data_IF_879075506658
#
_entry.id   IF_879075506658
#
_cell.length_a   1.000
_cell.length_b   1.000
_cell.length_c   1.000
_cell.angle_alpha   90.00
_cell.angle_beta   90.00
_cell.angle_gamma   90.00
#
_symmetry.space_group_name_H-M   'P 1'
#
loop_
_entity.id
_entity.type
_entity.pdbx_description
1 polymer ?
#
# COMPACT_ATOMS: atom_id res chain seq x y z
N UNK A 1 31.12 15.32 0.74
CA UNK A 1 32.46 15.93 0.08
C UNK A 1 32.19 15.04 -1.85
N UNK A 2 31.91 14.25 -1.74
CA UNK A 2 32.09 13.41 -3.41
C UNK A 2 30.97 14.17 -4.32
N UNK A 3 29.75 14.40 -4.14
CA UNK A 3 28.75 14.92 -5.09
C UNK A 3 29.54 16.95 -5.16
N UNK A 4 30.02 17.46 -4.32
CA UNK A 4 30.97 18.37 -4.74
C UNK A 4 32.09 18.11 -5.58
N UNK A 5 32.38 17.24 -5.46
CA UNK A 5 33.40 16.81 -6.54
C UNK A 5 32.86 16.64 -7.83
N UNK A 6 31.73 15.79 -8.21
CA UNK A 6 31.49 15.84 -8.72
C UNK A 6 30.79 17.20 -9.47
N UNK A 7 30.00 18.18 -9.06
CA UNK A 7 30.05 19.16 -9.50
C UNK A 7 30.74 20.06 -9.47
N UNK A 8 32.66 19.91 -9.52
CA UNK A 8 33.80 20.70 -9.64
C UNK A 8 34.39 20.15 -11.09
N UNK A 9 33.93 18.63 -11.30
CA UNK A 9 34.35 18.38 -12.66
C UNK A 9 33.53 18.67 -14.07
N UNK A 10 32.23 18.93 -13.59
CA UNK A 10 31.32 19.25 -14.44
C UNK A 10 31.71 21.18 -14.91
N UNK A 11 32.09 21.93 -13.31
CA UNK A 11 32.50 23.18 -13.88
C UNK A 11 33.82 23.14 -14.74
N UNK A 12 34.81 22.33 -14.42
CA UNK A 12 36.08 22.04 -15.05
C UNK A 12 35.57 22.13 -16.53
N UNK A 13 34.71 20.97 -16.83
CA UNK A 13 34.78 20.72 -18.32
C UNK A 13 33.76 22.14 -19.19
N UNK A 14 33.20 22.98 -18.57
CA UNK A 14 32.14 23.89 -19.17
C UNK A 14 32.81 25.41 -18.72
N UNK A 15 33.80 25.41 -18.31
CA UNK A 15 34.64 27.13 -17.91
C UNK A 15 35.05 27.14 -18.72
N UNK A 16 34.77 28.48 -19.73
CA UNK A 16 35.73 29.29 -20.94
C UNK A 16 36.55 30.22 -20.23
N UNK A 17 37.65 30.22 -19.85
CA UNK A 17 38.85 31.42 -19.55
C UNK A 17 38.87 32.72 -20.23
N UNK A 18 38.34 32.57 -21.79
CA UNK A 18 38.07 33.67 -22.50
C UNK A 18 36.66 34.85 -22.22
N UNK A 19 35.68 34.49 -21.40
CA UNK A 19 34.62 35.47 -20.40
C UNK A 19 35.13 35.81 -19.72
N UNK A 20 36.50 35.95 -18.97
CA UNK A 20 36.89 36.68 -17.75
C UNK A 20 36.38 36.66 -16.51
N UNK A 21 35.54 35.78 -16.04
CA UNK A 21 35.18 35.34 -14.55
C UNK A 21 36.31 34.43 -13.95
N UNK A 22 36.37 34.73 -12.73
CA UNK A 22 37.05 34.00 -11.66
C UNK A 22 36.87 32.02 -12.09
N UNK A 23 37.56 31.19 -11.92
CA UNK A 23 37.06 29.91 -11.67
C UNK A 23 36.72 29.54 -10.80
N UNK A 24 36.74 30.06 -9.82
CA UNK A 24 36.88 29.70 -8.60
C UNK A 24 35.10 30.08 -7.74
N UNK A 25 34.56 31.32 -8.32
CA UNK A 25 33.09 31.59 -8.31
C UNK A 25 32.48 30.96 -9.45
N UNK A 26 32.63 30.42 -10.94
CA UNK A 26 31.97 29.99 -11.55
C UNK A 26 31.81 28.45 -10.47
N UNK A 27 32.87 27.87 -10.36
CA UNK A 27 32.76 26.27 -9.56
C UNK A 27 31.72 26.00 -8.17
N UNK A 28 32.07 27.25 -7.61
CA UNK A 28 31.28 27.53 -6.28
C UNK A 28 29.28 26.88 -6.70
N UNK A 29 28.89 27.45 -7.44
CA UNK A 29 27.81 27.14 -8.11
C UNK A 29 27.53 25.44 -8.66
N UNK A 30 28.73 25.11 -9.50
CA UNK A 30 28.11 23.51 -9.98
C UNK A 30 28.53 22.99 -8.37
N UNK A 31 29.34 23.13 -7.29
CA UNK A 31 29.67 22.48 -6.68
C UNK A 31 28.29 22.39 -5.54
N UNK A 32 27.57 23.71 -5.50
CA UNK A 32 26.54 23.76 -4.30
C UNK A 32 25.01 23.40 -4.79
N UNK A 33 25.42 22.93 -6.34
CA UNK A 33 23.87 22.90 -7.42
C UNK A 33 24.14 21.31 -7.25
N UNK A 34 25.40 20.25 -7.12
CA UNK A 34 25.20 18.98 -6.74
C UNK A 34 24.85 18.68 -5.13
N UNK A 35 25.77 19.39 -4.68
CA UNK A 35 25.49 18.66 -3.53
C UNK A 35 23.91 19.24 -2.79
N UNK A 36 23.32 20.29 -3.01
CA UNK A 36 21.75 20.44 -2.89
C UNK A 36 20.95 19.64 -3.62
N UNK A 37 21.66 19.13 -4.52
CA UNK A 37 20.49 18.12 -5.48
C UNK A 37 20.84 16.41 -4.78
N UNK A 38 22.02 16.00 -4.27
CA UNK A 38 22.12 14.86 -4.05
C UNK A 38 21.64 15.13 -2.56
N UNK A 39 21.61 15.95 -1.88
CA UNK A 39 21.11 15.92 -0.36
C UNK A 39 19.20 16.13 -1.06
N UNK A 40 18.63 16.74 -1.95
CA UNK A 40 17.21 16.38 -1.98
C UNK A 40 16.92 15.09 -2.62
N UNK A 41 17.76 14.37 -3.39
CA UNK A 41 17.86 12.99 -3.90
C UNK A 41 17.88 11.61 -3.39
N UNK A 42 19.21 11.76 -2.45
CA UNK A 42 19.83 10.80 -1.21
C UNK A 42 19.42 10.91 0.36
N UNK A 43 19.12 11.92 1.01
CA UNK A 43 19.22 11.99 2.34
C UNK A 43 18.01 11.16 3.18
N UNK A 44 17.57 10.61 2.32
CA UNK A 44 16.05 10.44 2.97
C UNK A 44 15.70 8.70 2.47
N UNK A 45 15.61 8.00 3.76
CA UNK A 45 15.10 6.70 3.35
C UNK A 45 14.04 6.52 2.22
N UNK A 46 12.86 7.35 2.36
CA UNK A 46 12.40 7.45 1.60
C UNK A 46 12.09 8.31 0.60
N UNK A 47 12.36 7.99 -0.73
CA UNK A 47 12.95 9.45 -1.78
C UNK A 47 11.70 9.95 -1.73
N UNK A 48 11.78 11.76 -2.16
CA UNK A 48 11.05 12.48 -2.53
C UNK A 48 11.23 13.51 -3.58
N UNK A 49 10.24 13.66 -4.47
CA UNK A 49 10.98 14.57 -5.52
C UNK A 49 11.31 15.75 -5.31
N UNK A 50 11.96 16.67 -5.79
CA UNK A 50 12.83 17.74 -5.48
C UNK A 50 11.44 18.65 -5.31
N UNK A 51 10.51 19.17 -6.41
CA UNK A 51 9.44 19.74 -6.14
C UNK A 51 8.89 20.05 -4.68
N UNK A 52 8.65 18.39 -4.37
CA UNK A 52 7.97 18.77 -3.05
C UNK A 52 8.95 19.04 -1.87
N UNK A 53 10.61 19.09 -2.00
CA UNK A 53 11.79 19.44 -1.12
C UNK A 53 11.69 20.91 -1.06
N UNK A 54 11.43 21.79 -2.27
CA UNK A 54 10.92 22.88 -2.33
C UNK A 54 10.21 23.44 -1.94
N UNK A 55 8.64 23.07 -1.92
CA UNK A 55 7.75 23.31 -1.30
C UNK A 55 7.39 22.97 -0.25
N UNK A 56 8.45 21.92 0.41
CA UNK A 56 8.50 21.69 1.92
C UNK A 56 9.27 22.98 2.71
N UNK A 57 10.46 23.78 1.98
CA UNK A 57 11.01 24.55 2.19
C UNK A 57 10.61 25.68 2.26
N UNK A 58 9.53 26.57 1.22
CA UNK A 58 8.51 27.35 1.43
C UNK A 58 8.30 27.59 2.65
N UNK A 59 7.17 26.12 2.49
CA UNK A 59 6.05 25.97 4.02
C UNK A 59 6.97 26.64 5.49
N UNK A 60 7.99 25.63 5.77
CA UNK A 60 8.67 26.15 6.44
C UNK A 60 8.91 27.45 6.98
N UNK A 61 9.92 28.04 5.63
CA UNK A 61 9.87 29.92 5.50
C UNK A 61 8.50 30.53 6.18
N UNK A 62 7.47 29.97 5.39
CA UNK A 62 6.06 31.03 5.62
C UNK A 62 6.32 30.87 6.86
N UNK A 63 5.89 29.42 7.85
CA UNK A 63 5.48 29.41 8.92
C UNK A 63 6.23 29.72 10.01
N UNK A 64 7.49 29.94 9.67
CA UNK A 64 8.12 30.58 10.47
C UNK A 64 8.10 32.34 10.70
N UNK A 65 8.03 32.78 9.39
CA UNK A 65 7.35 34.14 9.09
C UNK A 65 5.91 34.45 10.14
N UNK A 66 5.32 34.09 9.30
CA UNK A 66 3.98 33.90 10.29
C UNK A 66 3.71 33.85 11.51
N UNK A 67 4.94 33.03 12.26
CA UNK A 67 5.08 32.94 13.80
C UNK A 67 5.58 33.86 14.52
N UNK A 68 6.39 34.56 13.93
CA UNK A 68 6.55 35.36 14.37
C UNK A 68 6.41 36.74 14.34
N UNK A 69 5.21 37.15 13.38
CA UNK A 69 4.24 38.07 12.93
C UNK A 69 3.38 37.69 14.10
N UNK A 70 2.61 36.72 14.81
CA UNK A 70 1.54 36.67 15.00
C UNK A 70 1.62 36.07 16.81
N UNK A 71 3.56 35.97 17.05
CA UNK A 71 4.22 35.92 18.58
C UNK A 71 3.05 34.24 18.83
N UNK A 72 2.79 33.40 17.97
CA UNK A 72 2.29 32.09 18.18
C UNK A 72 2.89 31.74 16.90
N UNK A 73 2.43 30.05 17.02
CA UNK A 73 2.68 28.77 16.42
C UNK A 73 1.46 29.21 15.16
N UNK A 74 1.84 29.42 14.02
CA UNK A 74 1.04 29.68 12.83
C UNK A 74 0.31 28.11 11.96
N UNK A 75 -1.49 28.19 12.23
CA UNK A 75 -1.93 27.79 12.32
C UNK A 75 -1.98 27.13 10.76
N UNK A 76 -1.97 25.53 10.28
CA UNK A 76 -2.27 25.46 8.60
C UNK A 76 -2.90 26.03 7.69
N UNK A 77 -3.81 26.53 8.10
CA UNK A 77 -4.85 27.49 7.10
C UNK A 77 -4.17 28.63 6.65
N UNK A 78 -3.70 29.32 7.97
CA UNK A 78 -3.27 30.21 7.84
C UNK A 78 -1.93 30.58 6.91
N UNK A 79 -0.93 29.26 6.73
CA UNK A 79 0.02 28.95 5.69
C UNK A 79 -0.67 28.50 4.74
N UNK A 80 -1.59 27.86 4.59
CA UNK A 80 -2.21 27.86 3.28
C UNK A 80 -2.38 28.73 2.29
N UNK A 81 -3.12 30.01 3.60
CA UNK A 81 -3.69 31.14 3.06
C UNK A 81 -2.47 31.94 2.42
N UNK A 82 -1.79 32.08 3.09
CA UNK A 82 -0.12 32.54 3.02
C UNK A 82 0.61 32.15 1.54
N UNK A 83 0.42 31.09 1.43
CA UNK A 83 0.71 30.41 0.05
C UNK A 83 -0.30 30.03 -1.19
N UNK A 84 -1.52 30.81 -0.77
CA UNK A 84 -2.67 30.48 -1.73
C UNK A 84 -2.70 29.11 -2.61
N UNK A 85 -1.95 28.15 -1.93
CA UNK A 85 -2.16 26.65 -2.10
C UNK A 85 -3.55 25.95 -1.52
N UNK A 86 -3.65 25.01 -1.24
CA UNK A 86 -5.25 24.17 -1.13
C UNK A 86 -4.90 23.15 0.57
N UNK A 87 -5.41 23.68 1.53
CA UNK A 87 -4.95 23.30 2.59
C UNK A 87 -4.64 21.44 2.78
N UNK A 88 -5.25 20.89 1.31
CA UNK A 88 -5.12 19.22 1.52
C UNK A 88 -3.69 19.19 0.52
N UNK A 89 -2.94 19.45 -0.46
CA UNK A 89 -1.98 19.64 -0.78
C UNK A 89 -1.15 20.02 0.38
N UNK A 90 -1.20 20.98 1.28
CA UNK A 90 -0.43 21.30 2.55
C UNK A 90 -0.29 20.13 3.32
N UNK A 91 -1.12 19.40 3.72
CA UNK A 91 -1.45 18.54 4.66
C UNK A 91 -0.76 17.07 4.03
N UNK A 92 -0.48 17.18 2.94
CA UNK A 92 -0.31 16.11 1.82
C UNK A 92 1.24 16.15 1.87
N UNK A 93 1.78 17.28 1.20
CA UNK A 93 3.27 17.45 1.84
C UNK A 93 3.76 17.51 3.07
N UNK A 94 3.32 18.08 4.09
CA UNK A 94 3.53 18.20 5.61
C UNK A 94 3.71 16.58 5.99
N UNK A 95 2.93 15.53 5.61
CA UNK A 95 2.89 14.13 6.11
C UNK A 95 4.00 13.32 5.20
N UNK A 96 4.12 13.77 3.86
CA UNK A 96 5.23 13.25 3.11
C UNK A 96 6.74 13.88 3.87
N UNK A 97 6.67 14.54 4.31
CA UNK A 97 8.31 15.20 4.69
C UNK A 97 8.44 14.53 6.53
N UNK A 98 7.80 13.72 7.23
CA UNK A 98 7.28 13.32 7.98
C UNK A 98 8.88 12.16 8.44
N UNK A 99 9.72 12.36 8.99
CA UNK A 99 10.63 11.37 9.08
C UNK A 99 10.01 9.85 9.95
N UNK A 100 10.68 8.90 9.09
CA UNK A 100 10.23 7.32 9.81
C UNK A 100 11.10 6.94 10.94
N UNK A 101 10.41 6.57 12.31
CA UNK A 101 11.43 6.20 13.23
C UNK A 101 11.84 5.10 13.45
N UNK A 102 13.49 4.84 14.05
CA UNK A 102 13.44 3.40 13.88
C UNK A 102 12.74 2.50 14.62
N UNK A 103 13.03 1.55 14.60
CA UNK A 103 12.60 0.00 14.83
C UNK A 103 12.83 0.14 16.29
N UNK A 104 13.86 0.21 16.66
CA UNK A 104 14.93 -0.13 17.86
C UNK A 104 15.04 1.48 18.87
N UNK A 105 13.69 2.05 19.03
CA UNK A 105 13.69 2.97 19.22
C UNK A 105 13.16 3.07 21.10
N UNK A 106 13.42 2.44 21.60
CA UNK A 106 12.47 1.83 23.37
C UNK A 106 11.76 2.63 23.29
N UNK A 107 10.74 2.17 23.71
CA UNK A 107 9.61 2.62 24.19
C UNK A 107 8.82 2.35 25.93
N UNK A 108 8.75 3.56 26.81
CA UNK A 108 8.98 3.48 27.69
C UNK A 108 10.20 3.36 28.60
N UNK A 109 10.42 2.34 29.90
CA UNK A 109 10.97 2.67 30.98
C UNK A 109 11.88 1.00 30.48
N UNK A 110 11.57 0.13 29.98
CA UNK A 110 11.94 -0.69 29.63
C UNK A 110 12.78 -1.24 28.76
N UNK A 111 13.13 -2.49 28.54
CA UNK A 111 13.53 -2.49 27.18
C UNK A 111 13.38 -2.71 25.83
N UNK A 112 11.55 -2.73 25.90
CA UNK A 112 11.03 -3.01 24.61
C UNK A 112 11.00 -1.93 23.63
N UNK A 113 11.76 -2.54 22.20
CA UNK A 113 11.77 -1.84 20.99
C UNK A 113 10.39 -1.41 20.94
N UNK A 114 10.61 -0.33 19.70
CA UNK A 114 9.16 -0.41 18.94
C UNK A 114 8.75 -1.17 17.93
N UNK A 115 9.61 -2.01 17.18
CA UNK A 115 9.41 -3.05 16.69
C UNK A 115 8.81 -4.23 17.01
N UNK A 116 9.05 -4.27 18.42
CA UNK A 116 8.39 -5.54 19.03
C UNK A 116 6.70 -5.02 19.24
N UNK A 117 6.15 -3.78 19.31
CA UNK A 117 4.84 -3.65 19.15
C UNK A 117 4.30 -3.49 18.05
N UNK A 118 4.78 -3.99 17.32
CA UNK A 118 4.11 -4.12 15.63
C UNK A 118 3.74 -5.38 15.40
N UNK A 119 1.93 -5.65 15.18
CA UNK A 119 1.67 -6.75 15.05
C UNK A 119 1.58 -7.06 13.63
N UNK A 120 2.13 -8.30 13.22
CA UNK A 120 1.94 -8.85 12.18
C UNK A 120 0.44 -9.10 11.66
N UNK A 121 -0.26 -8.18 10.71
CA UNK A 121 -1.73 -8.36 10.16
C UNK A 121 -1.45 -9.61 9.07
N UNK A 122 -0.51 -9.86 8.73
CA UNK A 122 -0.52 -11.29 7.49
C UNK A 122 -0.39 -12.75 8.14
N UNK A 123 -0.13 -12.68 9.30
CA UNK A 123 0.19 -13.73 10.05
C UNK A 123 -0.95 -14.82 10.26
N UNK A 124 -0.94 -15.74 9.54
CA UNK A 124 -2.07 -16.89 9.28
C UNK A 124 -2.53 -17.12 10.75
N UNK A 125 -3.90 -17.10 11.60
CA UNK A 125 -4.06 -17.40 13.18
C UNK A 125 -3.66 -18.86 13.44
N UNK A 126 -3.33 -19.73 13.99
CA UNK A 126 -3.08 -20.92 14.36
C UNK A 126 -4.30 -21.65 14.38
N UNK A 127 -5.14 -21.08 14.49
CA UNK A 127 -6.61 -21.67 14.72
C UNK A 127 -7.32 -21.76 13.01
N UNK A 128 -7.03 -20.44 12.60
CA UNK A 128 -7.34 -20.87 10.87
C UNK A 128 -6.77 -22.07 10.06
N UNK A 129 -6.45 -23.27 10.77
CA UNK A 129 -6.40 -24.65 9.84
C UNK A 129 -7.52 -25.28 10.46
N UNK A 130 -7.30 -24.83 11.73
CA UNK A 130 -8.57 -25.95 12.59
C UNK A 130 -10.23 -25.43 11.45
N UNK A 131 -10.09 -24.35 11.53
CA UNK A 131 -11.19 -23.73 11.06
C UNK A 131 -11.59 -24.07 9.85
N UNK A 132 -10.44 -23.73 8.90
CA UNK A 132 -10.27 -24.64 7.40
C UNK A 132 -10.93 -25.89 7.22
N UNK A 133 -10.24 -26.46 8.37
CA UNK A 133 -10.19 -28.48 8.03
C UNK A 133 -12.26 -28.19 8.16
N UNK A 134 -12.51 -27.92 9.73
CA UNK A 134 -14.02 -27.91 10.05
C UNK A 134 -14.73 -27.44 9.14
N UNK A 135 -14.61 -26.31 8.20
CA UNK A 135 -15.70 -25.97 6.88
C UNK A 135 -15.49 -26.40 6.11
N UNK A 136 -14.09 -27.52 5.72
CA UNK A 136 -14.40 -28.55 4.83
C UNK A 136 -15.21 -29.55 5.01
N UNK A 137 -15.17 -30.16 6.40
CA UNK A 137 -15.84 -31.14 6.40
C UNK A 137 -17.30 -30.85 6.93
N UNK A 138 -17.76 -29.79 7.10
CA UNK A 138 -19.06 -29.30 7.40
C UNK A 138 -19.71 -29.19 5.68
N UNK A 139 -18.62 -28.18 5.08
CA UNK A 139 -19.81 -28.58 3.88
C UNK A 139 -19.57 -30.02 2.94
N UNK A 140 -19.28 -30.92 3.12
CA UNK A 140 -19.02 -32.23 2.57
C UNK A 140 -20.14 -32.81 3.18
N UNK A 141 -20.67 -32.37 4.72
CA UNK A 141 -21.56 -33.03 5.34
C UNK A 141 -23.13 -32.02 4.38
N UNK A 142 -23.12 -31.32 4.05
CA UNK A 142 -23.68 -30.58 3.02
C UNK A 142 -24.32 -30.88 1.88
N UNK A 143 -22.88 -31.12 1.57
CA UNK A 143 -23.00 -31.60 0.06
C UNK A 143 -23.42 -33.11 -0.23
N UNK A 144 -23.32 -34.00 0.71
CA UNK A 144 -23.42 -35.25 0.87
C UNK A 144 -25.37 -35.22 0.88
N UNK A 145 -25.82 -34.45 1.43
CA UNK A 145 -27.68 -34.00 1.17
C UNK A 145 -28.22 -34.37 0.05
N UNK A 146 -26.92 -33.98 -1.10
CA UNK A 146 -27.21 -34.00 -2.33
C UNK A 146 -26.94 -34.95 -3.27
N UNK A 147 -28.02 -35.58 -4.12
CA UNK A 147 -27.23 -36.77 -5.15
C UNK A 147 -26.33 -36.19 -5.85
N UNK A 148 -25.42 -37.40 -6.24
CA UNK A 148 -24.45 -37.79 -6.80
C UNK A 148 -24.04 -36.54 -7.78
N UNK A 149 -24.75 -36.44 -8.82
CA UNK A 149 -24.85 -35.60 -10.11
C UNK A 149 -24.73 -34.11 -9.49
N UNK A 150 -26.13 -33.89 -8.72
CA UNK A 150 -25.99 -32.33 -8.35
C UNK A 150 -24.49 -32.06 -7.69
N UNK A 151 -24.15 -32.77 -6.86
CA UNK A 151 -23.06 -32.81 -6.17
C UNK A 151 -21.93 -32.30 -6.77
N UNK A 152 -21.69 -33.37 -7.94
CA UNK A 152 -20.46 -33.35 -9.03
C UNK A 152 -20.40 -31.34 -9.98
N UNK A 153 -21.92 -31.53 -10.11
CA UNK A 153 -22.08 -30.00 -10.68
C UNK A 153 -22.00 -29.04 -9.78
N UNK A 154 -22.00 -28.91 -8.83
CA UNK A 154 -21.48 -27.60 -7.48
C UNK A 154 -20.61 -27.91 -7.34
N UNK A 155 -19.80 -28.68 -6.94
CA UNK A 155 -18.26 -28.75 -7.07
C UNK A 155 -17.12 -28.57 -7.80
N UNK A 156 -17.47 -28.86 -9.25
CA UNK A 156 -16.83 -28.26 -10.49
C UNK A 156 -17.53 -26.49 -10.68
N UNK A 157 -18.78 -26.33 -10.30
CA UNK A 157 -19.11 -25.03 -10.72
C UNK A 157 -17.94 -23.73 -9.83
N UNK A 158 -18.18 -24.17 -8.69
CA UNK A 158 -17.61 -23.45 -7.29
C UNK A 158 -16.24 -23.64 -7.05
N UNK A 159 -15.77 -24.65 -7.71
CA UNK A 159 -13.99 -25.05 -7.43
C UNK A 159 -14.19 -26.00 -6.17
N UNK A 160 -14.76 -26.44 -5.15
CA UNK A 160 -14.64 -26.81 -4.41
C UNK A 160 -13.91 -28.53 -4.88
N UNK A 161 -12.77 -28.49 -4.05
CA UNK A 161 -11.90 -29.48 -4.17
C UNK A 161 -11.08 -29.61 -5.37
N UNK A 162 -11.08 -28.43 -6.42
CA UNK A 162 -10.76 -28.55 -7.30
C UNK A 162 -10.16 -27.15 -7.71
N UNK A 163 -8.99 -26.61 -8.45
CA UNK A 163 -8.12 -26.08 -8.61
C UNK A 163 -8.82 -24.62 -9.46
N UNK A 164 -9.69 -24.29 -9.76
CA UNK A 164 -10.10 -24.03 -10.71
C UNK A 164 -12.04 -23.92 -10.79
N UNK A 165 -12.46 -22.66 -10.71
CA UNK A 165 -14.10 -23.05 -10.89
C UNK A 165 -14.68 -23.62 -12.70
N UNK A 166 -15.17 -24.13 -13.09
CA UNK A 166 -15.38 -24.14 -14.68
C UNK A 166 -16.67 -23.49 -14.70
N UNK A 167 -17.17 -23.26 -15.76
CA UNK A 167 -17.93 -22.53 -16.76
C UNK A 167 -19.69 -23.38 -16.96
N UNK A 168 -20.23 -23.23 -17.39
CA UNK A 168 -21.41 -24.15 -17.57
C UNK A 168 -21.47 -24.63 -18.43
N UNK A 169 -20.82 -24.54 -19.30
CA UNK A 169 -20.42 -25.07 -20.79
C UNK A 169 -19.18 -26.29 -20.64
N UNK A 170 -18.30 -25.98 -19.98
CA UNK A 170 -17.21 -26.62 -19.53
C UNK A 170 -17.77 -27.76 -18.55
N UNK A 171 -18.51 -27.71 -17.54
CA UNK A 171 -19.02 -28.44 -16.73
C UNK A 171 -20.06 -29.62 -18.10
N UNK A 172 -20.72 -28.86 -19.00
CA UNK A 172 -21.69 -29.59 -20.01
C UNK A 172 -20.90 -30.68 -20.73
N UNK A 173 -19.68 -30.40 -21.08
CA UNK A 173 -18.64 -30.99 -21.76
C UNK A 173 -18.52 -32.45 -20.79
N UNK A 174 -17.90 -31.76 -19.75
CA UNK A 174 -17.46 -33.14 -18.77
C UNK A 174 -18.59 -34.08 -18.78
N UNK A 175 -19.79 -33.77 -18.61
CA UNK A 175 -21.14 -34.79 -18.10
C UNK A 175 -22.08 -34.72 -19.07
N UNK A 176 -21.54 -34.61 -20.61
CA UNK A 176 -22.08 -35.20 -21.73
C UNK A 176 -23.62 -34.60 -21.77
N UNK A 177 -23.85 -33.23 -21.05
CA UNK A 177 -25.13 -32.81 -20.83
C UNK A 177 -25.12 -31.22 -21.69
N UNK A 178 -26.24 -30.87 -22.17
CA UNK A 178 -26.31 -29.82 -22.51
C UNK A 178 -26.05 -28.35 -21.51
N UNK A 179 -25.83 -27.36 -21.90
CA UNK A 179 -25.51 -26.13 -20.57
C UNK A 179 -26.62 -25.39 -19.99
N UNK A 180 -28.05 -25.89 -20.52
CA UNK A 180 -29.17 -25.41 -20.16
C UNK A 180 -29.51 -26.48 -19.13
N UNK A 181 -29.63 -27.73 -19.69
CA UNK A 181 -29.94 -28.80 -18.69
C UNK A 181 -28.76 -28.40 -17.07
N UNK A 182 -27.62 -28.50 -16.89
CA UNK A 182 -26.78 -27.72 -16.10
C UNK A 182 -27.15 -26.92 -15.02
N UNK A 183 -27.70 -26.00 -15.70
CA UNK A 183 -28.33 -24.49 -15.17
C UNK A 183 -29.40 -24.91 -14.64
N UNK A 184 -30.69 -25.73 -15.04
CA UNK A 184 -31.66 -26.79 -14.37
C UNK A 184 -30.87 -27.58 -12.54
N UNK A 185 -29.71 -28.38 -12.94
CA UNK A 185 -29.14 -29.12 -11.95
C UNK A 185 -28.75 -27.85 -10.95
N UNK A 186 -28.31 -27.09 -11.25
CA UNK A 186 -27.55 -26.07 -10.29
C UNK A 186 -28.73 -25.32 -9.76
N UNK A 187 -29.86 -24.86 -10.43
CA UNK A 187 -30.96 -23.92 -9.44
C UNK A 187 -31.93 -25.86 -8.80
N UNK A 188 -31.84 -26.26 -9.11
CA UNK A 188 -32.56 -27.28 -7.78
C UNK A 188 -31.40 -27.97 -7.41
N UNK A 189 -30.40 -28.11 -6.94
CA UNK A 189 -29.53 -28.64 -5.87
C UNK A 189 -29.34 -26.71 -4.94
N UNK A 190 -29.26 -25.91 -5.66
CA UNK A 190 -29.58 -24.39 -4.82
C UNK A 190 -30.40 -24.67 -4.25
N UNK A 191 -31.85 -24.43 -4.69
CA UNK A 191 -33.14 -24.47 -4.20
C UNK A 191 -33.43 -25.67 -2.59
N UNK A 192 -32.71 -27.01 -3.58
CA UNK A 192 -32.11 -27.99 -2.10
C UNK A 192 -31.23 -27.59 -0.81
N UNK A 193 -30.42 -26.66 -0.91
CA UNK A 193 -29.00 -26.17 -0.29
C UNK A 193 -29.84 -24.93 0.81
N UNK A 194 -30.49 -24.37 -0.31
CA UNK A 194 -31.59 -23.45 0.81
C UNK A 194 -32.75 -23.46 1.97
N UNK A 195 -32.96 -24.93 1.95
CA UNK A 195 -33.76 -25.64 3.07
C UNK A 195 -33.88 -25.59 4.24
N UNK A 196 -34.59 -24.74 5.30
CA UNK A 196 -33.93 -24.60 6.84
C UNK A 196 -33.50 -25.63 7.49
N UNK A 197 -33.66 -26.75 7.00
CA UNK A 197 -32.31 -27.94 7.95
C UNK A 197 -31.28 -27.45 7.74
N UNK A 198 -30.61 -27.27 5.99
CA UNK A 198 -29.25 -27.33 5.53
C UNK A 198 -28.89 -25.43 5.82
N UNK A 199 -29.77 -24.56 5.89
CA UNK A 199 -29.59 -23.12 6.43
C UNK A 199 -29.24 -23.42 7.83
N UNK A 200 -29.34 -23.65 8.61
CA UNK A 200 -29.26 -23.94 10.16
C UNK A 200 -27.88 -24.89 10.01
N UNK A 201 -27.41 -25.61 9.13
CA UNK A 201 -25.98 -26.09 9.24
C UNK A 201 -25.07 -25.24 8.48
N UNK A 202 -25.76 -24.48 7.79
CA UNK A 202 -24.65 -23.66 7.19
C UNK A 202 -24.31 -22.19 8.30
N UNK A 203 -25.38 -21.99 8.99
CA UNK A 203 -25.27 -21.29 9.97
C UNK A 203 -24.64 -21.26 11.25
N UNK A 204 -23.78 -23.02 11.54
CA UNK A 204 -23.18 -23.65 12.28
C UNK A 204 -21.78 -23.48 12.19
N UNK A 205 -21.62 -22.57 10.90
CA UNK A 205 -20.12 -22.71 10.19
C UNK A 205 -19.71 -20.83 10.90
N UNK A 206 -20.63 -20.26 11.13
CA UNK A 206 -19.83 -18.92 11.30
C UNK A 206 -19.50 -18.72 12.91
#
# INVERSE_FOLDING_TARGET
>A
VQEGNIGLMKAAERYQYRKGFKFSTYATWWIRQGITRALADQSRTIRIPVHQTEASHRILRVTRRLGQQLGRPARLEEVAHALRMRPERLHETTQAFQEPIALEKPVGDGSTEFGELIPDLQAVPPDAHVHRTEMSHQLERILSTLTPREQTVIRLRFGIGHDQACTLEQVGQSLSVTRERIRQIEAKALKKLKTPEVKEMFAAIQ
#
